data_IF_685276057000
#
_entry.id   IF_685276057000
#
_cell.length_a   1.000
_cell.length_b   1.000
_cell.length_c   1.000
_cell.angle_alpha   90.00
_cell.angle_beta   90.00
_cell.angle_gamma   90.00
#
_symmetry.space_group_name_H-M   'P 1'
#
loop_
_entity.id
_entity.type
_entity.pdbx_description
1 polymer ?
#
# COMPACT_ATOMS: atom_id res chain seq x y z
N UNK A 1 -40.07 8.64 -24.25
CA UNK A 1 -41.42 8.43 -23.00
C UNK A 1 -40.38 8.45 -21.75
N UNK A 2 -40.84 9.24 -20.88
CA UNK A 2 -39.95 9.43 -19.18
C UNK A 2 -38.75 10.88 -19.42
N UNK A 3 -39.40 12.17 -19.66
CA UNK A 3 -38.93 12.99 -19.38
C UNK A 3 -39.38 13.12 -17.11
N UNK A 4 -38.44 13.72 -16.34
CA UNK A 4 -38.36 13.62 -15.10
C UNK A 4 -37.63 14.73 -15.10
N UNK A 5 -38.66 16.15 -14.82
CA UNK A 5 -38.46 17.22 -13.89
C UNK A 5 -37.98 17.16 -12.37
N UNK A 6 -37.60 17.69 -11.72
CA UNK A 6 -37.52 18.05 -10.36
C UNK A 6 -37.24 18.98 -10.40
N UNK A 7 -38.66 19.65 -9.45
CA UNK A 7 -38.86 21.48 -9.36
C UNK A 7 -38.22 21.31 -7.83
N UNK A 8 -37.31 22.64 -7.65
CA UNK A 8 -36.93 22.80 -6.16
C UNK A 8 -37.86 24.27 -6.55
N UNK A 9 -39.00 24.14 -5.37
CA UNK A 9 -38.98 25.66 -5.04
C UNK A 9 -39.86 25.53 -3.66
N UNK A 10 -39.51 26.10 -2.58
CA UNK A 10 -40.42 26.94 -1.54
C UNK A 10 -39.62 28.01 -0.81
N UNK A 11 -39.56 28.88 -1.28
CA UNK A 11 -39.18 30.32 -0.77
C UNK A 11 -39.38 30.82 0.93
N UNK A 12 -38.98 31.88 1.40
CA UNK A 12 -39.28 32.15 2.14
C UNK A 12 -39.83 31.48 3.50
N UNK A 13 -39.23 32.49 4.92
CA UNK A 13 -38.72 33.68 5.29
C UNK A 13 -38.49 33.70 6.47
N UNK A 14 -37.93 34.83 7.53
CA UNK A 14 -37.78 35.34 8.32
C UNK A 14 -37.36 34.46 9.96
N UNK A 15 -36.39 34.81 9.89
CA UNK A 15 -36.31 35.78 11.83
C UNK A 15 -34.90 36.15 12.23
N UNK A 16 -35.15 37.63 12.06
CA UNK A 16 -34.11 38.46 12.75
C UNK A 16 -34.66 38.73 14.21
N UNK A 17 -34.07 37.90 15.18
CA UNK A 17 -33.99 38.22 16.81
C UNK A 17 -32.88 38.55 17.17
N UNK A 18 -33.17 40.21 17.32
CA UNK A 18 -32.73 40.91 18.29
C UNK A 18 -32.97 40.05 19.80
N UNK A 19 -31.85 39.95 20.54
CA UNK A 19 -31.80 40.25 21.76
C UNK A 19 -30.28 39.99 22.34
N UNK A 20 -29.62 41.34 22.52
CA UNK A 20 -28.56 41.69 23.61
C UNK A 20 -28.98 41.89 24.49
N UNK A 21 -29.19 40.69 25.84
CA UNK A 21 -29.64 41.46 27.10
C UNK A 21 -28.70 41.23 27.70
N UNK A 22 -28.23 42.75 27.83
CA UNK A 22 -27.47 43.75 29.07
C UNK A 22 -27.98 42.54 30.62
N UNK A 23 -27.08 41.75 30.66
CA UNK A 23 -27.69 41.44 32.21
C UNK A 23 -25.89 41.87 33.19
N UNK A 24 -25.39 42.70 33.56
CA UNK A 24 -23.73 43.13 34.18
C UNK A 24 -24.64 42.31 35.77
N UNK A 25 -23.86 41.46 35.83
CA UNK A 25 -23.37 41.15 36.89
C UNK A 25 -22.08 41.45 37.87
N UNK A 26 -22.60 42.82 38.14
CA UNK A 26 -21.24 43.69 39.10
C UNK A 26 -21.23 42.80 40.26
N UNK A 27 -20.30 42.40 40.89
CA UNK A 27 -20.39 41.92 42.30
C UNK A 27 -18.46 42.00 42.15
N UNK A 28 -17.93 43.54 42.21
CA UNK A 28 -17.11 43.52 43.70
C UNK A 28 -15.92 43.05 43.78
N UNK A 29 -14.84 44.02 43.71
CA UNK A 29 -13.70 43.77 44.14
C UNK A 29 -12.55 42.83 43.81
N UNK A 30 -11.34 43.34 42.76
CA UNK A 30 -10.14 43.43 42.96
C UNK A 30 -9.92 43.79 41.72
N UNK A 31 -9.11 45.00 42.05
CA UNK A 31 -8.40 45.88 40.42
C UNK A 31 -7.44 44.96 39.28
N UNK A 32 -7.53 44.64 38.24
CA UNK A 32 -7.04 44.63 36.75
C UNK A 32 -5.35 45.22 37.01
N UNK A 33 -4.82 44.95 37.63
CA UNK A 33 -3.65 44.93 37.39
C UNK A 33 -3.05 44.17 36.02
N UNK A 34 -3.02 44.54 34.65
CA UNK A 34 -2.94 43.92 33.23
C UNK A 34 -1.50 43.17 33.93
N UNK A 35 -1.72 41.64 34.37
CA UNK A 35 -0.73 40.64 34.21
C UNK A 35 -0.18 40.19 32.79
N UNK A 36 0.81 40.51 32.32
CA UNK A 36 1.11 39.80 31.02
C UNK A 36 1.27 38.47 31.16
N UNK A 37 0.18 38.13 29.72
CA UNK A 37 -0.11 36.06 30.44
C UNK A 37 0.84 35.50 29.93
N UNK A 38 2.49 35.84 29.82
CA UNK A 38 3.86 35.30 30.00
C UNK A 38 4.44 34.46 31.21
N UNK A 39 3.70 35.27 32.41
CA UNK A 39 4.42 34.87 33.41
C UNK A 39 3.70 33.93 34.40
N UNK A 40 2.56 32.98 34.40
CA UNK A 40 2.13 32.10 35.03
C UNK A 40 2.71 30.97 35.12
N UNK A 41 2.82 30.09 36.01
CA UNK A 41 3.65 28.61 36.36
C UNK A 41 2.53 27.75 35.23
N UNK A 42 3.60 27.08 34.77
CA UNK A 42 3.11 26.20 33.69
C UNK A 42 2.14 25.20 33.87
N UNK A 43 2.22 24.97 35.52
CA UNK A 43 0.73 24.16 35.85
C UNK A 43 -0.63 24.75 35.55
N UNK A 44 -0.55 26.00 36.40
CA UNK A 44 -2.00 26.95 35.86
C UNK A 44 -1.96 26.86 34.69
N UNK A 45 -0.91 26.91 33.44
CA UNK A 45 -1.27 27.34 32.10
C UNK A 45 -1.83 25.63 31.49
N UNK A 46 -1.59 24.77 32.33
CA UNK A 46 -1.86 23.70 31.66
C UNK A 46 -3.50 23.36 32.45
N UNK A 47 -3.74 23.65 32.88
CA UNK A 47 -4.91 23.55 33.97
C UNK A 47 -5.78 24.50 33.76
N UNK A 48 -5.65 25.49 33.21
CA UNK A 48 -6.47 26.56 32.16
C UNK A 48 -6.79 25.71 30.56
N UNK A 49 -5.75 25.24 29.97
CA UNK A 49 -5.81 24.87 28.55
C UNK A 49 -6.80 23.58 28.87
N UNK A 50 -7.31 22.63 29.73
CA UNK A 50 -7.45 21.66 29.99
C UNK A 50 -9.29 22.01 30.35
N UNK A 51 -9.50 23.27 31.15
CA UNK A 51 -10.90 23.60 31.29
C UNK A 51 -10.90 24.52 29.99
N UNK A 52 -9.99 24.74 29.22
CA UNK A 52 -11.36 25.00 27.81
C UNK A 52 -11.69 24.02 27.06
N UNK A 53 -11.12 22.97 27.21
CA UNK A 53 -11.91 21.64 26.67
C UNK A 53 -13.07 20.80 27.27
N UNK A 54 -13.86 22.12 28.28
CA UNK A 54 -14.84 21.22 28.75
C UNK A 54 -15.79 22.33 28.24
N UNK A 55 -17.17 21.54 28.08
CA UNK A 55 -18.77 22.78 28.00
C UNK A 55 -18.87 23.10 29.52
N UNK A 56 -19.54 23.99 29.29
CA UNK A 56 -20.43 24.57 30.22
C UNK A 56 -21.02 23.45 31.66
N UNK A 57 -21.30 22.20 30.68
CA UNK A 57 -21.82 21.60 32.32
C UNK A 57 -20.06 20.13 32.40
N UNK A 58 -19.69 21.06 32.58
CA UNK A 58 -17.99 19.87 32.80
C UNK A 58 -17.74 19.07 31.38
N UNK A 59 -17.71 18.93 30.25
CA UNK A 59 -17.95 17.69 29.84
C UNK A 59 -17.26 17.78 28.32
N UNK A 60 -16.01 16.82 28.44
CA UNK A 60 -15.13 17.32 27.46
C UNK A 60 -15.44 17.01 25.81
N UNK A 61 -15.57 18.28 25.75
CA UNK A 61 -15.69 18.23 24.11
C UNK A 61 -14.53 17.66 23.18
N UNK A 62 -15.42 16.43 22.54
CA UNK A 62 -14.36 15.87 21.32
C UNK A 62 -13.97 17.09 20.44
N UNK A 63 -13.15 17.32 20.59
CA UNK A 63 -12.38 18.50 19.19
C UNK A 63 -12.77 18.63 18.10
N UNK A 64 -14.07 18.61 17.48
CA UNK A 64 -14.98 18.87 16.14
C UNK A 64 -14.01 19.59 14.66
N UNK A 65 -12.66 19.96 15.49
CA UNK A 65 -11.85 20.51 14.22
C UNK A 65 -12.23 19.49 13.10
N UNK A 66 -12.13 19.76 11.89
CA UNK A 66 -11.79 18.68 10.63
C UNK A 66 -10.50 18.77 10.66
N UNK A 67 -10.28 17.18 10.52
CA UNK A 67 -8.60 17.23 10.34
C UNK A 67 -8.52 17.85 8.97
N UNK A 68 -7.56 18.36 9.10
CA UNK A 68 -6.58 18.96 7.97
C UNK A 68 -5.67 18.41 7.83
N UNK A 69 -5.33 17.74 6.79
CA UNK A 69 -3.92 17.40 5.70
C UNK A 69 -3.27 18.26 6.11
N UNK A 70 -2.38 19.02 6.48
CA UNK A 70 -1.29 19.73 6.76
C UNK A 70 -0.18 19.34 5.93
N UNK A 71 0.24 19.35 4.82
CA UNK A 71 1.60 18.56 4.12
C UNK A 71 3.03 19.36 5.10
N UNK A 72 3.16 18.66 6.02
CA UNK A 72 4.24 18.88 6.72
C UNK A 72 5.73 18.33 5.67
N UNK A 73 6.45 19.20 5.39
CA UNK A 73 7.59 19.18 4.51
C UNK A 73 8.44 18.10 5.55
N UNK A 74 9.16 17.32 4.84
CA UNK A 74 10.15 15.83 6.00
C UNK A 74 11.44 17.04 6.64
N UNK A 75 11.87 18.20 6.18
CA UNK A 75 12.41 18.77 6.55
C UNK A 75 12.37 19.38 8.47
N UNK A 76 11.07 20.04 8.50
CA UNK A 76 9.76 20.62 9.22
C UNK A 76 9.55 19.39 10.11
N UNK A 77 10.00 18.07 10.19
CA UNK A 77 9.57 16.84 11.04
C UNK A 77 10.89 16.61 11.97
N UNK A 78 10.78 17.03 13.15
CA UNK A 78 11.64 16.45 13.84
C UNK A 78 11.86 15.34 14.18
N UNK A 79 12.24 14.33 13.74
CA UNK A 79 11.80 12.96 14.18
C UNK A 79 12.00 12.25 15.50
N UNK A 80 11.26 12.09 16.07
CA UNK A 80 11.55 11.71 17.11
C UNK A 80 12.21 10.22 17.10
N UNK A 81 13.40 9.90 18.14
CA UNK A 81 13.86 8.05 17.54
C UNK A 81 12.55 7.27 17.86
N UNK A 82 11.69 7.02 17.44
CA UNK A 82 10.58 6.08 17.00
C UNK A 82 11.42 5.30 16.54
N UNK A 83 10.95 3.56 17.60
CA UNK A 83 11.30 2.34 16.75
C UNK A 83 10.27 1.75 16.04
N UNK A 84 10.22 1.14 14.68
CA UNK A 84 9.55 0.64 13.74
C UNK A 84 8.71 -0.62 14.00
N UNK A 85 7.79 -0.50 14.02
CA UNK A 85 6.74 -1.69 14.76
C UNK A 85 7.52 -2.83 13.59
N UNK A 86 7.17 -3.85 14.34
CA UNK A 86 7.79 -5.39 13.49
C UNK A 86 6.71 -5.96 12.70
N UNK A 87 7.12 -6.28 11.16
CA UNK A 87 5.92 -6.09 10.60
C UNK A 87 6.17 -7.82 9.59
N UNK A 88 7.16 -7.32 8.78
CA UNK A 88 7.70 -8.62 8.25
C UNK A 88 7.42 -10.02 9.36
N UNK A 89 8.70 -9.86 10.18
CA UNK A 89 9.27 -10.31 11.06
C UNK A 89 8.14 -11.43 12.22
N UNK A 90 6.87 -10.69 11.76
CA UNK A 90 5.85 -11.38 12.71
C UNK A 90 4.76 -11.85 12.24
N UNK A 91 4.44 -11.13 11.13
CA UNK A 91 3.11 -11.33 10.51
C UNK A 91 3.14 -12.89 9.68
N UNK A 92 1.97 -13.61 9.66
CA UNK A 92 1.79 -14.82 8.55
C UNK A 92 1.35 -14.50 7.27
N UNK A 93 2.11 -14.62 6.59
CA UNK A 93 1.93 -14.51 5.47
C UNK A 93 1.25 -15.40 4.55
N UNK A 94 -0.13 -15.29 4.35
CA UNK A 94 -1.38 -16.20 3.40
C UNK A 94 -0.32 -16.69 1.58
N UNK A 95 -0.93 -17.75 1.57
CA UNK A 95 -0.92 -18.15 0.12
C UNK A 95 -0.85 -16.75 -0.72
N UNK A 96 -1.94 -16.29 -1.48
CA UNK A 96 -1.53 -15.58 -1.98
C UNK A 96 -0.75 -13.98 -1.99
N UNK A 97 -0.32 -13.90 -0.88
CA UNK A 97 1.07 -12.78 -0.42
C UNK A 97 2.09 -13.33 -1.19
N UNK A 98 2.70 -14.66 -0.73
CA UNK A 98 3.47 -15.69 -0.74
C UNK A 98 3.75 -15.63 -2.70
N UNK A 99 2.72 -15.69 -3.00
CA UNK A 99 2.43 -15.41 -4.74
C UNK A 99 2.54 -14.57 -5.36
N UNK A 100 2.47 -13.02 -4.63
CA UNK A 100 2.65 -12.18 -5.04
C UNK A 100 4.21 -12.10 -4.78
N UNK A 101 5.00 -12.15 -3.95
CA UNK A 101 6.34 -12.17 -3.91
C UNK A 101 7.57 -12.88 -4.97
N UNK A 102 7.15 -14.22 -5.30
CA UNK A 102 7.31 -14.84 -5.96
C UNK A 102 7.40 -14.50 -7.72
N UNK A 103 5.82 -13.38 -7.91
CA UNK A 103 5.64 -13.43 -9.08
C UNK A 103 6.51 -11.75 -9.28
N UNK A 104 7.00 -11.11 -8.25
CA UNK A 104 8.31 -10.07 -8.45
C UNK A 104 9.14 -10.82 -8.34
N UNK A 105 9.53 -11.76 -7.89
CA UNK A 105 11.52 -12.29 -7.99
C UNK A 105 11.11 -12.98 -9.44
N UNK A 106 10.44 -13.65 -9.99
CA UNK A 106 10.26 -14.55 -11.16
C UNK A 106 10.75 -13.17 -12.60
N UNK A 107 9.84 -11.95 -11.88
CA UNK A 107 10.06 -10.69 -13.23
C UNK A 107 11.33 -10.33 -12.99
N UNK A 108 12.11 -10.23 -11.60
CA UNK A 108 13.07 -9.48 -11.53
C UNK A 108 14.27 -10.77 -12.35
N UNK A 109 14.01 -11.99 -12.11
CA UNK A 109 15.04 -12.79 -12.47
C UNK A 109 14.69 -13.20 -14.01
N UNK A 110 13.53 -13.15 -14.79
CA UNK A 110 13.78 -12.98 -16.15
C UNK A 110 14.29 -11.51 -16.65
N UNK A 111 14.17 -10.74 -16.23
CA UNK A 111 14.62 -8.96 -16.43
C UNK A 111 16.40 -9.35 -16.29
N UNK A 112 16.17 -9.84 -15.39
CA UNK A 112 18.28 -10.29 -15.11
C UNK A 112 18.53 -11.14 -16.08
N UNK A 113 17.91 -12.20 -16.38
CA UNK A 113 18.46 -13.15 -17.21
C UNK A 113 18.59 -13.04 -18.56
N UNK A 114 17.54 -11.99 -19.36
CA UNK A 114 17.46 -11.67 -20.35
C UNK A 114 18.30 -10.43 -20.77
N UNK A 115 18.84 -9.61 -19.74
CA UNK A 115 19.60 -8.78 -19.47
C UNK A 115 21.27 -9.06 -19.85
N UNK A 116 21.47 -10.30 -18.93
CA UNK A 116 22.75 -11.48 -18.98
C UNK A 116 22.77 -11.73 -20.47
N UNK A 117 21.94 -12.71 -20.81
CA UNK A 117 22.07 -13.21 -22.19
C UNK A 117 22.35 -11.86 -23.28
N UNK A 118 21.67 -10.89 -23.00
CA UNK A 118 21.79 -9.80 -24.38
C UNK A 118 23.34 -9.00 -24.25
N UNK A 119 23.75 -8.80 -22.70
CA UNK A 119 25.01 -8.47 -22.37
C UNK A 119 26.44 -9.71 -22.94
N UNK A 120 25.91 -10.64 -23.09
CA UNK A 120 26.99 -11.78 -23.48
C UNK A 120 27.25 -11.59 -24.73
N UNK A 121 25.78 -11.63 -25.66
CA UNK A 121 25.69 -11.40 -27.01
C UNK A 121 26.50 -9.96 -27.58
N UNK A 122 26.68 -9.41 -27.08
CA UNK A 122 27.12 -7.77 -27.12
C UNK A 122 28.78 -7.88 -26.87
N UNK A 123 29.31 -8.27 -25.95
CA UNK A 123 30.20 -8.21 -25.11
C UNK A 123 30.98 -8.99 -24.65
N UNK A 124 30.36 -10.64 -25.05
CA UNK A 124 31.42 -12.08 -24.92
C UNK A 124 32.42 -12.06 -26.21
N UNK A 125 32.96 -12.57 -25.83
CA UNK A 125 33.90 -13.28 -27.31
C UNK A 125 33.36 -13.97 -27.74
N UNK A 126 32.13 -14.73 -27.78
CA UNK A 126 31.66 -15.41 -28.82
C UNK A 126 30.01 -15.53 -28.68
N UNK A 127 29.42 -16.59 -29.05
CA UNK A 127 28.14 -16.03 -29.24
C UNK A 127 27.33 -16.92 -28.37
N UNK A 128 26.02 -16.42 -27.91
CA UNK A 128 25.62 -17.13 -26.93
C UNK A 128 25.16 -18.86 -26.87
N UNK A 129 25.14 -19.23 -28.36
CA UNK A 129 25.12 -20.70 -28.28
C UNK A 129 26.15 -21.55 -28.17
N UNK A 130 27.31 -21.34 -28.41
CA UNK A 130 28.90 -21.62 -27.61
C UNK A 130 28.70 -21.81 -26.03
N UNK A 131 28.08 -20.93 -25.74
CA UNK A 131 28.23 -21.16 -23.99
C UNK A 131 27.52 -22.20 -23.44
N UNK A 132 25.74 -22.13 -24.20
CA UNK A 132 24.99 -23.05 -24.02
C UNK A 132 25.87 -24.38 -24.61
N UNK A 133 26.56 -24.91 -25.27
CA UNK A 133 27.05 -26.28 -25.14
C UNK A 133 28.28 -26.56 -24.61
N UNK A 134 29.10 -25.08 -24.28
CA UNK A 134 30.11 -25.51 -23.22
C UNK A 134 29.30 -26.04 -21.70
N UNK A 135 28.55 -25.78 -21.45
CA UNK A 135 27.70 -25.89 -20.48
C UNK A 135 27.30 -27.29 -20.46
N UNK A 136 26.41 -27.92 -21.80
CA UNK A 136 26.16 -29.05 -21.97
C UNK A 136 27.26 -30.04 -22.05
N UNK A 137 28.32 -29.78 -21.98
CA UNK A 137 29.88 -30.47 -21.99
C UNK A 137 30.29 -31.04 -20.74
N UNK A 138 30.14 -29.98 -20.29
CA UNK A 138 31.26 -29.46 -18.95
C UNK A 138 29.99 -30.27 -18.06
N UNK A 139 28.89 -30.08 -17.42
CA UNK A 139 27.77 -30.32 -16.56
C UNK A 139 26.63 -30.67 -17.16
N UNK A 140 26.58 -31.79 -17.67
CA UNK A 140 25.47 -32.53 -18.39
C UNK A 140 24.03 -33.42 -17.29
N UNK A 141 24.65 -33.15 -16.04
CA UNK A 141 23.83 -33.74 -15.15
C UNK A 141 22.91 -32.24 -14.86
N UNK A 142 23.39 -31.18 -15.29
CA UNK A 142 22.91 -29.99 -14.62
C UNK A 142 22.03 -29.19 -15.65
N UNK A 143 21.71 -29.78 -16.99
CA UNK A 143 20.92 -29.60 -17.96
C UNK A 143 19.78 -29.71 -17.89
N UNK A 144 19.15 -30.73 -17.72
CA UNK A 144 17.62 -30.72 -16.71
C UNK A 144 17.33 -29.56 -15.93
N UNK A 145 18.09 -29.75 -14.90
CA UNK A 145 17.51 -28.40 -13.61
C UNK A 145 17.72 -27.34 -14.36
N UNK A 146 18.88 -26.97 -14.96
CA UNK A 146 19.04 -25.37 -15.70
C UNK A 146 17.73 -25.14 -16.31
N UNK A 147 17.48 -25.43 -16.99
CA UNK A 147 16.26 -26.06 -18.12
C UNK A 147 14.62 -25.47 -17.27
N UNK A 148 14.54 -26.67 -16.21
CA UNK A 148 13.63 -26.02 -15.44
C UNK A 148 13.65 -24.73 -15.08
N UNK A 149 14.93 -24.38 -14.51
CA UNK A 149 15.19 -22.88 -13.52
C UNK A 149 14.77 -21.62 -14.52
N UNK A 150 14.83 -21.83 -15.73
CA UNK A 150 14.24 -20.99 -16.78
C UNK A 150 12.89 -21.60 -17.56
N UNK A 151 12.55 -22.32 -17.88
CA UNK A 151 11.31 -22.75 -17.87
C UNK A 151 10.38 -22.35 -16.43
N UNK A 152 10.18 -22.75 -15.57
CA UNK A 152 9.22 -22.71 -14.47
C UNK A 152 8.94 -20.49 -14.19
N UNK A 153 10.12 -20.15 -13.83
CA UNK A 153 9.74 -18.62 -14.09
C UNK A 153 9.07 -18.04 -14.89
N UNK A 154 9.31 -18.21 -16.04
CA UNK A 154 8.59 -17.49 -17.61
C UNK A 154 7.05 -17.83 -17.31
N UNK A 155 6.72 -19.31 -17.11
CA UNK A 155 5.12 -20.01 -17.08
C UNK A 155 4.95 -19.75 -15.49
N UNK A 156 4.96 -19.11 -14.48
CA UNK A 156 4.45 -18.49 -13.38
C UNK A 156 4.41 -17.33 -13.86
N UNK A 157 5.13 -16.76 -14.61
CA UNK A 157 4.89 -15.03 -14.08
C UNK A 157 4.12 -15.03 -15.33
N UNK A 158 4.12 -15.53 -16.25
CA UNK A 158 3.18 -15.46 -17.45
C UNK A 158 1.47 -15.77 -17.05
N UNK A 159 1.24 -16.84 -16.23
CA UNK A 159 -0.09 -17.12 -15.50
C UNK A 159 -0.39 -15.93 -14.16
N UNK A 160 0.52 -15.91 -14.03
CA UNK A 160 0.29 -15.21 -12.31
C UNK A 160 -0.08 -13.02 -12.86
N UNK A 161 0.86 -13.76 -14.18
CA UNK A 161 0.44 -11.56 -14.83
C UNK A 161 -1.24 -11.57 -15.54
N UNK A 162 -1.38 -12.99 -16.11
CA UNK A 162 -3.08 -13.25 -16.80
C UNK A 162 -4.16 -13.23 -15.01
N UNK A 163 -3.71 -13.86 -14.51
CA UNK A 163 -4.48 -13.57 -13.38
C UNK A 163 -4.48 -12.06 -12.47
N UNK A 164 -3.17 -11.54 -12.30
CA UNK A 164 -3.50 -9.56 -11.68
C UNK A 164 -4.21 -9.18 -12.70
N UNK A 165 -3.60 -8.98 -14.36
CA UNK A 165 -5.00 -8.83 -15.22
C UNK A 165 -6.29 -8.77 -15.14
N UNK A 166 -6.78 -10.05 -14.87
CA UNK A 166 -7.98 -10.32 -14.54
C UNK A 166 -8.68 -9.78 -13.40
N UNK A 167 -8.09 -9.58 -12.45
CA UNK A 167 -8.21 -8.98 -11.65
C UNK A 167 -8.59 -7.23 -11.71
N UNK A 168 -7.79 -6.88 -12.33
CA UNK A 168 -7.32 -5.33 -12.09
C UNK A 168 -9.01 -5.11 -13.55
N UNK A 169 -9.01 -5.82 -14.19
CA UNK A 169 -9.77 -5.57 -15.36
C UNK A 169 -11.28 -5.79 -14.60
N UNK A 170 -11.51 -6.76 -14.16
CA UNK A 170 -12.79 -7.57 -13.96
C UNK A 170 -13.06 -7.45 -12.25
N UNK A 171 -12.61 -6.92 -11.46
CA UNK A 171 -12.53 -7.21 -9.72
C UNK A 171 -12.63 -8.26 -9.19
N UNK A 172 -12.95 -9.61 -10.04
CA UNK A 172 -13.58 -10.40 -9.56
C UNK A 172 -12.66 -11.54 -9.05
N UNK A 173 -12.63 -12.60 -7.99
CA UNK A 173 -11.86 -13.27 -7.17
C UNK A 173 -10.93 -12.81 -6.19
N UNK A 174 -10.99 -11.65 -6.01
CA UNK A 174 -10.26 -10.88 -4.89
C UNK A 174 -10.63 -11.52 -3.46
N UNK A 175 -11.37 -11.84 -3.46
CA UNK A 175 -11.89 -12.39 -2.10
C UNK A 175 -10.93 -13.13 -1.55
N UNK A 176 -10.58 -14.04 0.02
CA UNK A 176 -9.96 -14.81 0.46
C UNK A 176 -9.59 -15.82 0.03
N UNK A 177 -10.88 -16.97 -0.39
CA UNK A 177 -11.02 -18.39 -0.63
C UNK A 177 -10.50 -18.51 -2.16
N UNK A 178 -11.85 -17.24 -2.67
CA UNK A 178 -11.21 -17.52 -4.93
C UNK A 178 -9.78 -17.44 -5.19
N UNK A 179 -9.18 -16.35 -3.99
CA UNK A 179 -7.63 -15.67 -4.40
C UNK A 179 -6.68 -16.88 -3.56
N UNK A 180 -6.67 -18.01 -2.84
CA UNK A 180 -6.10 -19.12 -2.49
C UNK A 180 -6.22 -19.79 -3.95
N UNK A 181 -7.30 -20.61 -3.84
CA UNK A 181 -8.08 -21.70 -5.17
C UNK A 181 -7.21 -21.18 -6.14
N UNK A 182 -7.26 -19.97 -6.61
CA UNK A 182 -6.81 -19.75 -8.28
C UNK A 182 -5.21 -19.48 -8.23
N UNK A 183 -4.48 -19.45 -6.93
CA UNK A 183 -3.47 -19.16 -6.53
C UNK A 183 -2.59 -20.40 -6.69
N UNK A 184 -3.41 -21.44 -6.53
CA UNK A 184 -2.84 -23.50 -5.94
C UNK A 184 -3.14 -23.64 -7.54
N UNK A 185 -3.98 -23.37 -8.09
CA UNK A 185 -4.47 -23.58 -9.97
C UNK A 185 -2.97 -22.96 -10.46
N UNK A 186 -2.79 -22.09 -10.21
CA UNK A 186 -1.48 -20.99 -11.36
C UNK A 186 -0.33 -21.75 -10.92
N UNK A 187 0.04 -22.11 -9.29
CA UNK A 187 1.08 -23.31 -9.19
C UNK A 187 1.24 -24.41 -9.60
N UNK A 188 -0.03 -25.11 -9.58
CA UNK A 188 0.20 -26.22 -10.33
C UNK A 188 0.12 -26.23 -12.10
N UNK A 189 -0.54 -25.78 -12.65
CA UNK A 189 -0.23 -25.31 -13.74
C UNK A 189 1.06 -24.99 -14.20
N UNK A 190 1.41 -23.79 -13.81
CA UNK A 190 2.95 -23.40 -13.85
C UNK A 190 4.27 -24.45 -13.63
N UNK A 191 3.77 -25.34 -12.75
CA UNK A 191 4.97 -26.43 -12.43
C UNK A 191 4.36 -27.27 -13.62
N UNK A 192 2.73 -27.62 -14.16
CA UNK A 192 2.51 -28.90 -14.66
C UNK A 192 3.62 -28.83 -16.20
N UNK A 193 3.09 -27.43 -16.52
CA UNK A 193 3.87 -26.48 -17.69
C UNK A 193 5.32 -26.91 -18.40
N UNK A 194 5.89 -25.99 -16.74
CA UNK A 194 7.43 -26.17 -16.64
C UNK A 194 8.00 -27.51 -17.09
N UNK A 195 7.39 -28.43 -16.22
CA UNK A 195 7.94 -29.84 -16.24
C UNK A 195 7.81 -30.04 -17.73
N UNK A 196 6.58 -30.62 -18.41
CA UNK A 196 6.36 -30.88 -19.59
C UNK A 196 7.23 -30.11 -20.78
N UNK A 197 7.87 -28.87 -20.64
CA UNK A 197 8.29 -28.08 -21.16
C UNK A 197 10.02 -28.50 -21.28
N UNK A 198 10.47 -29.08 -19.76
CA UNK A 198 11.64 -29.45 -19.42
C UNK A 198 11.98 -31.00 -20.02
N UNK A 199 11.17 -31.82 -20.05
CA UNK A 199 10.98 -33.36 -20.03
C UNK A 199 10.45 -33.41 -21.60
N UNK A 200 9.61 -33.24 -22.10
CA UNK A 200 9.45 -32.83 -23.48
C UNK A 200 10.39 -32.37 -24.78
N UNK A 201 11.06 -33.13 -24.80
CA UNK A 201 11.68 -32.44 -25.86
C UNK A 201 10.97 -32.43 -27.56
N UNK A 202 11.29 -31.15 -27.58
CA UNK A 202 10.84 -30.65 -29.41
C UNK A 202 12.28 -31.55 -30.23
N UNK A 203 11.87 -32.74 -30.39
CA UNK A 203 12.38 -33.02 -31.60
C UNK A 203 12.33 -31.73 -32.58
N UNK A 204 13.20 -30.83 -33.51
CA UNK A 204 13.63 -29.76 -33.73
C UNK A 204 14.57 -30.42 -34.69
N UNK A 205 14.74 -31.40 -35.86
CA UNK A 205 15.17 -31.48 -36.83
C UNK A 205 17.11 -31.88 -36.46
#
# INVERSE_FOLDING_TARGET
MFTSKILFNSRLASLNLKNKNVVGVTSTLFPVGGVNAQSQPLFLQQQYNELHKLDSRGRRLFSSKPFTMVETKLEDVQQPERPISPHLTIYKLPMPAILSVTHRATGIALGVGLATLAGLSVFGAHDVPYYIELFKQSYPSLVYPARFCVAFPITFHAFAGIRHIYWDTFLKGINTKPAEFTGMIILAASLGVSLIVTFCQLTSA
#
